data_IF_702380237910
#
_entry.id   IF_702380237910
#
_cell.length_a   1.000
_cell.length_b   1.000
_cell.length_c   1.000
_cell.angle_alpha   90.00
_cell.angle_beta   90.00
_cell.angle_gamma   90.00
#
_symmetry.space_group_name_H-M   'P 1'
#
loop_
_entity.id
_entity.type
_entity.pdbx_description
1 polymer ?
#
# COMPACT_ATOMS: atom_id res chain seq x y z
N UNK A 1 -29.28 -13.84 21.83
CA UNK A 1 -29.95 -13.09 21.17
C UNK A 1 -29.21 -11.65 20.88
N UNK A 2 -29.27 -10.79 22.42
CA UNK A 2 -28.32 -9.10 21.85
C UNK A 2 -27.10 -9.33 21.56
N UNK A 3 -26.30 -10.25 22.30
CA UNK A 3 -25.03 -10.16 22.01
C UNK A 3 -24.45 -10.26 19.92
N UNK A 4 -25.49 -10.99 19.52
CA UNK A 4 -25.45 -10.76 17.73
C UNK A 4 -25.78 -9.75 17.31
N UNK A 5 -26.55 -8.68 17.61
CA UNK A 5 -27.13 -7.35 16.78
C UNK A 5 -25.42 -6.53 17.34
N UNK A 6 -25.22 -6.34 18.56
CA UNK A 6 -24.17 -6.04 18.52
C UNK A 6 -22.72 -5.81 17.38
N UNK A 7 -22.47 -7.81 17.74
CA UNK A 7 -21.52 -7.50 16.76
C UNK A 7 -21.66 -7.20 15.10
N UNK A 8 -23.10 -7.31 14.82
CA UNK A 8 -23.18 -6.63 13.23
C UNK A 8 -23.20 -5.54 13.74
N UNK A 9 -23.58 -4.58 14.21
CA UNK A 9 -23.48 -2.90 14.71
C UNK A 9 -22.20 -2.51 13.99
N UNK A 10 -21.18 -3.53 14.78
CA UNK A 10 -19.98 -2.85 14.78
C UNK A 10 -19.20 -2.99 13.40
N UNK A 11 -19.53 -4.23 13.01
CA UNK A 11 -19.38 -4.91 11.72
C UNK A 11 -19.74 -3.54 10.58
N UNK A 12 -20.65 -3.14 10.43
CA UNK A 12 -21.02 -1.51 9.49
C UNK A 12 -20.42 -0.62 9.78
N UNK A 13 -20.29 -0.33 11.16
CA UNK A 13 -19.46 0.91 11.29
C UNK A 13 -17.79 0.39 10.78
N UNK A 14 -17.47 -0.85 11.16
CA UNK A 14 -16.06 -0.60 10.72
C UNK A 14 -15.56 -0.88 9.15
N UNK A 15 -17.04 -1.34 8.38
CA UNK A 15 -17.12 -1.64 6.87
C UNK A 15 -17.16 -0.29 6.47
N UNK A 16 -17.97 1.14 7.21
CA UNK A 16 -18.31 2.28 6.47
C UNK A 16 -16.58 2.56 6.61
N UNK A 17 -16.16 3.00 7.81
CA UNK A 17 -14.84 3.25 7.99
C UNK A 17 -13.70 2.55 7.21
N UNK A 18 -13.78 1.55 7.27
CA UNK A 18 -13.07 0.86 5.87
C UNK A 18 -13.03 1.29 4.43
N UNK A 19 -14.20 1.88 4.26
CA UNK A 19 -14.76 2.57 2.66
C UNK A 19 -13.94 4.07 2.75
N UNK A 20 -14.25 4.41 3.86
CA UNK A 20 -13.84 5.89 3.59
C UNK A 20 -12.06 6.13 3.66
N UNK A 21 -11.49 5.15 4.54
CA UNK A 21 -9.87 4.81 4.30
C UNK A 21 -9.70 4.87 3.14
N UNK A 22 -10.40 3.70 2.51
CA UNK A 22 -10.14 3.40 0.75
C UNK A 22 -10.02 4.82 0.14
N UNK A 23 -10.87 5.65 0.17
CA UNK A 23 -11.01 6.16 -0.82
C UNK A 23 -9.85 8.13 -0.20
N UNK A 24 -9.74 8.00 0.92
CA UNK A 24 -8.78 8.39 1.11
C UNK A 24 -7.51 8.58 0.28
N UNK A 25 -7.05 7.22 0.94
CA UNK A 25 -5.90 6.54 0.68
C UNK A 25 -5.82 6.47 -1.64
N UNK A 26 -7.08 6.39 -1.86
CA UNK A 26 -6.51 6.36 -3.42
C UNK A 26 -6.76 7.81 -3.51
N UNK A 27 -7.20 9.06 -3.05
CA UNK A 27 -6.74 10.60 -3.25
C UNK A 27 -5.36 11.04 -3.25
N UNK A 28 -5.50 9.94 -1.89
CA UNK A 28 -3.89 10.67 -1.81
C UNK A 28 -2.84 10.24 -2.57
N UNK A 29 -2.87 8.66 -3.20
CA UNK A 29 -2.28 7.92 -4.01
C UNK A 29 -2.11 8.67 -5.42
N UNK A 30 -3.36 9.14 -5.60
CA UNK A 30 -3.52 10.27 -7.12
C UNK A 30 -2.57 11.33 -7.04
N UNK A 31 -2.73 12.09 -6.08
CA UNK A 31 -2.05 13.33 -5.50
C UNK A 31 -0.42 12.57 -6.03
N UNK A 32 0.06 11.92 -4.69
CA UNK A 32 1.57 11.21 -5.51
C UNK A 32 1.75 11.24 -6.33
N UNK A 33 1.22 10.47 -7.31
CA UNK A 33 1.62 9.84 -8.33
C UNK A 33 1.78 10.94 -9.25
N UNK A 34 0.85 11.94 -9.15
CA UNK A 34 0.49 13.15 -9.98
C UNK A 34 1.86 14.09 -9.74
N UNK A 35 2.28 14.30 -8.89
CA UNK A 35 3.38 15.00 -8.49
C UNK A 35 4.94 13.92 -8.85
N UNK A 36 4.81 13.27 -8.44
CA UNK A 36 5.86 11.61 -9.11
C UNK A 36 6.04 12.35 -10.41
N UNK A 37 4.67 12.41 -11.26
CA UNK A 37 4.66 12.56 -12.97
C UNK A 37 5.51 13.92 -13.26
N UNK A 38 5.08 14.90 -12.97
CA UNK A 38 5.45 16.18 -12.35
C UNK A 38 6.59 16.44 -12.45
N UNK A 39 7.26 16.22 -11.38
CA UNK A 39 8.57 15.67 -10.52
C UNK A 39 9.88 15.43 -11.76
N UNK A 40 9.27 14.18 -12.44
CA UNK A 40 9.97 13.38 -13.38
C UNK A 40 10.10 14.27 -14.95
N UNK A 41 8.60 15.06 -15.36
CA UNK A 41 9.19 15.75 -16.44
C UNK A 41 9.19 17.20 -16.39
N UNK A 42 9.67 17.51 -15.32
CA UNK A 42 10.12 18.74 -15.07
C UNK A 42 11.78 18.18 -14.41
N UNK A 43 12.30 17.65 -14.92
CA UNK A 43 13.62 17.13 -14.39
C UNK A 43 14.10 17.21 -13.01
N UNK A 44 13.59 17.13 -11.91
CA UNK A 44 13.42 17.50 -10.83
C UNK A 44 13.74 18.88 -10.40
N UNK A 45 12.98 19.79 -11.06
CA UNK A 45 13.14 21.42 -10.77
C UNK A 45 11.99 21.57 -9.97
N UNK A 46 11.28 21.24 -9.72
CA UNK A 46 10.06 21.35 -8.54
C UNK A 46 10.11 21.06 -7.30
N UNK A 47 10.02 19.25 -6.81
CA UNK A 47 9.55 19.21 -5.73
C UNK A 47 10.75 18.11 -5.00
N UNK A 48 10.96 18.46 -3.71
CA UNK A 48 11.44 17.66 -2.69
C UNK A 48 10.17 16.58 -2.22
N UNK A 49 10.17 15.37 -2.81
CA UNK A 49 8.99 14.52 -2.24
C UNK A 49 8.70 14.59 -0.50
N UNK A 50 8.61 15.43 -0.06
CA UNK A 50 8.40 15.07 1.07
C UNK A 50 6.54 14.59 1.92
N UNK A 51 5.84 14.47 0.60
CA UNK A 51 4.49 13.87 0.92
C UNK A 51 4.71 12.14 0.63
N UNK A 52 5.85 11.77 0.27
CA UNK A 52 6.21 10.15 0.15
C UNK A 52 5.91 9.50 1.70
N UNK A 53 6.52 9.71 3.22
CA UNK A 53 6.55 9.57 4.07
C UNK A 53 4.79 9.82 4.82
N UNK A 54 4.03 10.93 4.40
CA UNK A 54 2.55 10.99 5.19
C UNK A 54 1.61 10.21 3.98
N UNK A 55 1.95 9.62 2.80
CA UNK A 55 1.18 9.19 1.68
C UNK A 55 1.06 7.10 1.89
N UNK A 56 2.86 6.93 2.41
CA UNK A 56 3.12 5.67 3.26
C UNK A 56 2.69 5.15 4.58
N UNK A 57 2.16 6.49 5.52
CA UNK A 57 1.47 6.32 6.78
C UNK A 57 0.32 5.51 6.44
N UNK A 58 -0.66 6.62 5.72
CA UNK A 58 -2.00 6.58 5.42
C UNK A 58 -2.14 5.16 4.64
N UNK A 59 -1.42 4.53 3.94
CA UNK A 59 -1.74 3.29 3.09
C UNK A 59 -1.25 2.22 4.34
N UNK A 60 -0.11 2.57 5.02
CA UNK A 60 0.41 1.93 6.06
C UNK A 60 -0.78 1.64 7.10
N UNK A 61 -1.95 2.69 7.53
CA UNK A 61 -2.77 2.50 8.33
C UNK A 61 -4.12 1.97 7.70
N UNK A 62 -4.33 2.33 6.01
CA UNK A 62 -5.66 1.67 5.59
C UNK A 62 -5.46 -0.18 5.71
N UNK A 63 -3.98 -0.59 5.16
CA UNK A 63 -3.65 -1.42 4.80
C UNK A 63 -3.60 -2.58 6.59
N UNK A 64 -3.51 -2.10 7.31
CA UNK A 64 -3.64 -2.74 8.69
C UNK A 64 -4.89 -2.51 9.12
N UNK A 65 -5.87 -2.02 8.64
CA UNK A 65 -7.45 -1.31 9.27
C UNK A 65 -8.38 -3.04 8.58
N UNK A 66 -7.95 -2.81 7.36
CA UNK A 66 -8.37 -3.49 6.33
C UNK A 66 -8.07 -5.03 6.52
N UNK A 67 -6.99 -5.31 7.20
CA UNK A 67 -6.80 -6.94 7.79
C UNK A 67 -7.59 -6.78 8.89
N UNK A 68 -7.73 -6.15 9.44
CA UNK A 68 -8.74 -6.15 11.10
C UNK A 68 -9.60 -6.34 10.54
N UNK A 69 -10.62 -5.68 9.23
CA UNK A 69 -12.19 -5.94 9.07
C UNK A 69 -11.96 -7.36 8.51
N UNK A 70 -11.21 -7.61 8.03
CA UNK A 70 -10.80 -9.39 7.37
C UNK A 70 -10.91 -10.41 8.32
N UNK A 71 -10.14 -9.97 9.64
CA UNK A 71 -10.27 -10.87 10.79
C UNK A 71 -12.01 -10.98 11.18
N UNK A 72 -12.54 -9.89 11.62
CA UNK A 72 -14.21 -9.64 11.85
C UNK A 72 -14.75 -10.61 10.88
N UNK A 73 -14.68 -11.30 10.09
CA UNK A 73 -15.49 -12.45 9.28
C UNK A 73 -15.94 -12.24 8.28
N UNK A 74 -15.83 -10.69 7.89
CA UNK A 74 -16.59 -10.57 5.98
C UNK A 74 -15.14 -11.40 5.16
N UNK A 75 -15.95 -12.10 4.46
CA UNK A 75 -15.13 -12.94 3.90
C UNK A 75 -15.29 -12.17 2.43
N UNK A 76 -15.95 -11.04 1.65
CA UNK A 76 -16.20 -10.69 0.77
C UNK A 76 -15.21 -9.18 0.42
N UNK A 77 -14.50 -8.53 1.55
CA UNK A 77 -13.28 -8.00 1.03
C UNK A 77 -12.56 -7.46 0.14
N UNK A 78 -12.90 -7.08 -1.25
CA UNK A 78 -12.25 -7.27 -2.18
C UNK A 78 -10.85 -6.70 -2.34
N UNK A 79 -10.17 -7.65 -3.18
CA UNK A 79 -8.72 -7.28 -3.38
C UNK A 79 -8.29 -6.32 -3.94
N UNK A 80 -8.57 -4.99 -3.74
CA UNK A 80 -8.58 -3.47 -4.06
C UNK A 80 -7.37 -2.98 -3.43
N UNK A 81 -6.84 -3.20 -2.35
CA UNK A 81 -5.03 -3.30 -1.88
C UNK A 81 -3.95 -3.68 -3.06
N UNK A 82 -4.52 -4.14 -3.46
CA UNK A 82 -3.29 -5.23 -4.89
C UNK A 82 -3.42 -3.73 -5.94
N UNK A 83 -4.16 -3.31 -6.04
CA UNK A 83 -4.62 -2.22 -7.03
C UNK A 83 -3.43 -1.26 -6.86
N UNK A 84 -3.27 -1.34 -5.70
CA UNK A 84 -2.57 0.00 -5.08
C UNK A 84 -0.89 -0.62 -5.61
N UNK A 85 -0.17 -1.43 -5.78
CA UNK A 85 1.40 -2.14 -6.45
C UNK A 85 1.34 -1.94 -7.15
N UNK A 86 -0.27 -2.82 -7.91
CA UNK A 86 -0.38 -3.12 -9.87
C UNK A 86 0.21 -1.46 -10.36
N UNK A 87 -0.55 -0.48 -9.78
CA UNK A 87 -0.71 1.05 -10.34
C UNK A 87 1.06 1.54 -9.90
N UNK A 88 1.60 1.33 -9.05
CA UNK A 88 3.00 1.64 -8.23
C UNK A 88 4.03 1.49 -9.42
N UNK A 89 4.31 -0.32 -9.45
CA UNK A 89 4.71 -0.85 -10.41
C UNK A 89 4.67 -0.34 -11.99
N UNK A 90 3.38 -0.61 -12.33
CA UNK A 90 3.03 -0.43 -14.03
C UNK A 90 3.92 1.55 -14.01
N UNK A 91 3.54 2.19 -12.84
CA UNK A 91 3.91 3.49 -13.30
C UNK A 91 5.73 3.59 -13.35
N UNK A 92 6.30 3.03 -12.52
CA UNK A 92 7.44 3.21 -12.25
C UNK A 92 8.49 2.60 -13.06
N UNK A 93 7.40 1.70 -13.95
CA UNK A 93 8.24 0.80 -15.54
C UNK A 93 7.96 1.77 -16.31
N UNK A 94 6.94 2.31 -16.80
CA UNK A 94 6.82 3.36 -17.72
C UNK A 94 7.66 4.66 -17.56
N UNK A 95 7.94 4.95 -16.42
CA UNK A 95 9.02 5.66 -15.88
C UNK A 95 10.17 6.05 -16.53
N UNK A 96 10.69 4.43 -16.35
CA UNK A 96 12.08 4.15 -16.74
C UNK A 96 12.14 3.90 -17.95
N UNK A 97 10.91 3.13 -18.84
CA UNK A 97 10.85 2.78 -20.11
C UNK A 97 10.89 4.65 -21.26
N UNK A 98 10.67 5.39 -20.67
CA UNK A 98 10.44 6.86 -21.43
C UNK A 98 11.66 6.71 -20.99
N UNK A 99 12.00 6.89 -19.98
CA UNK A 99 13.75 7.62 -20.08
C UNK A 99 14.89 6.72 -20.46
N UNK A 100 14.76 5.52 -20.73
CA UNK A 100 15.48 4.55 -22.08
C UNK A 100 15.33 4.78 -23.22
N UNK A 101 13.85 5.48 -23.26
CA UNK A 101 14.07 5.83 -25.13
C UNK A 101 14.45 6.80 -25.12
N UNK A 102 13.78 8.19 -24.00
CA UNK A 102 14.70 9.30 -24.54
C UNK A 102 16.22 9.47 -24.30
N UNK A 103 16.97 8.19 -24.20
CA UNK A 103 18.31 8.18 -23.93
C UNK A 103 19.09 9.00 -22.80
N UNK A 104 17.78 8.90 -21.97
CA UNK A 104 18.49 8.94 -20.44
C UNK A 104 18.05 10.46 -20.10
N UNK A 105 17.20 11.45 -20.70
CA UNK A 105 17.13 12.69 -21.02
C UNK A 105 16.31 12.97 -19.21
N UNK A 106 15.85 12.22 -19.30
CA UNK A 106 14.94 12.78 -17.83
C UNK A 106 15.85 12.33 -16.48
N UNK A 107 16.83 11.65 -16.57
CA UNK A 107 17.38 10.76 -15.59
C UNK A 107 18.92 12.47 -15.23
N UNK A 108 18.78 13.20 -16.66
CA UNK A 108 20.52 14.11 -16.18
C UNK A 108 19.82 15.53 -16.46
N UNK A 109 20.78 16.62 -15.55
CA UNK A 109 20.52 18.06 -16.14
C UNK A 109 21.31 18.57 -17.33
N UNK A 110 20.79 19.28 -17.59
CA UNK A 110 21.62 20.22 -18.76
C UNK A 110 22.92 20.15 -18.40
N UNK A 111 23.33 20.28 -17.50
CA UNK A 111 24.72 20.24 -16.82
C UNK A 111 25.47 18.59 -16.74
N UNK A 112 24.66 18.04 -16.95
CA UNK A 112 25.13 16.38 -16.68
C UNK A 112 25.40 16.21 -15.47
N UNK A 113 24.37 16.32 -14.28
CA UNK A 113 24.40 16.02 -13.05
C UNK A 113 23.15 14.64 -13.32
N UNK A 114 22.99 13.84 -12.25
CA UNK A 114 21.83 13.14 -12.14
C UNK A 114 20.74 13.64 -10.99
N UNK A 115 19.61 13.24 -12.13
CA UNK A 115 18.59 13.81 -11.17
C UNK A 115 17.77 12.16 -10.91
N UNK A 116 17.65 12.19 -8.89
CA UNK A 116 17.28 11.40 -8.44
C UNK A 116 16.03 10.97 -8.51
N UNK A 117 15.09 11.60 -8.94
CA UNK A 117 13.51 11.21 -9.42
C UNK A 117 13.27 9.40 -9.84
N UNK A 118 13.84 9.13 -10.79
CA UNK A 118 13.59 8.26 -10.81
C UNK A 118 14.04 7.31 -9.55
N UNK A 119 15.12 7.07 -8.97
CA UNK A 119 15.67 6.19 -8.01
C UNK A 119 14.36 6.27 -6.76
N UNK A 120 14.10 7.54 -6.40
CA UNK A 120 13.37 8.16 -5.06
C UNK A 120 11.60 7.35 -5.50
N UNK A 121 11.61 7.44 -7.29
CA UNK A 121 9.93 6.34 -6.99
C UNK A 121 10.03 5.22 -6.78
N UNK A 122 11.01 4.68 -7.48
CA UNK A 122 11.31 3.11 -7.39
C UNK A 122 11.36 2.60 -5.94
N UNK A 123 12.05 3.65 -4.83
CA UNK A 123 12.10 3.32 -3.55
C UNK A 123 10.37 3.17 -2.97
N UNK A 124 10.05 4.60 -3.62
CA UNK A 124 9.01 4.71 -2.87
C UNK A 124 7.61 3.52 -3.42
N UNK A 125 7.73 2.57 -4.84
CA UNK A 125 6.79 1.83 -5.22
C UNK A 125 7.32 0.29 -4.23
N UNK A 126 8.99 0.56 -3.97
CA UNK A 126 9.11 -0.73 -3.30
C UNK A 126 8.34 -0.73 -1.73
N UNK A 127 8.44 0.08 -1.44
CA UNK A 127 7.67 0.64 -0.11
C UNK A 127 6.25 0.54 0.25
N UNK A 128 5.54 0.76 -1.10
CA UNK A 128 4.41 0.26 -1.23
C UNK A 128 3.82 -1.12 -1.36
N UNK A 129 5.14 -2.08 -1.65
CA UNK A 129 5.08 -3.19 -1.96
C UNK A 129 5.31 -4.14 -0.67
N UNK A 130 6.33 -3.20 0.01
CA UNK A 130 7.08 -4.17 1.26
C UNK A 130 5.69 -3.78 2.24
N UNK A 131 4.77 -2.84 2.26
CA UNK A 131 3.54 -2.61 3.48
C UNK A 131 2.39 -4.00 2.92
N UNK A 132 2.30 -3.87 1.62
CA UNK A 132 1.33 -5.49 1.18
C UNK A 132 2.05 -6.76 1.29
N UNK A 133 3.88 -6.96 1.54
CA UNK A 133 4.08 -8.03 1.65
C UNK A 133 4.29 -7.97 3.19
N UNK A 134 4.51 -7.31 4.35
CA UNK A 134 4.74 -7.51 5.68
C UNK A 134 2.44 -7.63 5.83
N UNK A 135 1.54 -6.99 5.18
CA UNK A 135 0.56 -7.58 5.58
C UNK A 135 0.26 -8.89 5.51
N UNK A 136 0.60 -9.52 4.58
CA UNK A 136 0.57 -10.76 4.15
C UNK A 136 0.72 -11.79 4.99
N UNK A 137 2.44 -11.91 5.51
CA UNK A 137 3.07 -12.46 6.27
C UNK A 137 2.82 -12.10 8.25
N UNK A 138 2.10 -11.30 8.54
CA UNK A 138 1.18 -10.62 9.78
C UNK A 138 -0.20 -11.80 9.64
N UNK A 139 -0.89 -11.53 8.13
CA UNK A 139 -1.85 -13.00 8.15
C UNK A 139 -1.51 -14.84 8.53
N UNK A 140 -0.02 -14.85 7.68
CA UNK A 140 0.35 -15.98 7.76
C UNK A 140 0.51 -16.50 9.34
N UNK A 141 1.35 -15.98 10.05
CA UNK A 141 1.80 -15.65 11.56
C UNK A 141 0.66 -15.96 11.99
N UNK A 142 -0.37 -15.09 12.09
CA UNK A 142 -1.67 -15.52 13.20
C UNK A 142 -2.22 -17.12 12.90
N UNK A 143 -2.13 -17.57 11.31
CA UNK A 143 -2.70 -18.36 11.03
C UNK A 143 -1.95 -19.59 11.35
N UNK A 144 -0.57 -19.67 12.05
CA UNK A 144 0.33 -20.38 11.90
C UNK A 144 -0.03 -20.36 13.53
N UNK A 145 0.49 -19.45 14.00
CA UNK A 145 -0.21 -19.49 15.63
C UNK A 145 -1.55 -19.74 16.06
N UNK A 146 -2.83 -19.91 15.33
CA UNK A 146 -3.83 -20.12 15.89
C UNK A 146 -3.67 -21.95 15.39
N UNK A 147 -3.07 -22.42 14.37
CA UNK A 147 -2.44 -23.79 14.13
C UNK A 147 -1.91 -24.46 15.48
N UNK A 148 -0.64 -23.78 15.80
CA UNK A 148 0.30 -24.11 17.08
C UNK A 148 -0.75 -24.25 18.52
N UNK A 149 -1.42 -23.40 18.41
CA UNK A 149 -2.71 -23.58 19.91
C UNK A 149 -3.46 -24.13 20.15
N UNK A 150 -4.43 -24.61 18.82
CA UNK A 150 -4.85 -25.92 18.64
C UNK A 150 -4.00 -27.14 19.00
N UNK A 151 -3.05 -27.55 17.92
CA UNK A 151 -2.28 -28.75 18.73
C UNK A 151 -1.48 -28.60 19.89
N UNK A 152 -1.74 -27.90 20.31
CA UNK A 152 -0.94 -27.54 21.83
C UNK A 152 -2.44 -28.57 22.73
N UNK A 153 -3.75 -27.71 22.60
CA UNK A 153 -4.63 -28.08 23.23
C UNK A 153 -5.54 -29.30 23.29
N UNK A 154 -4.96 -30.30 21.55
CA UNK A 154 -5.28 -32.06 21.51
C UNK A 154 -4.04 -32.74 22.64
N UNK A 155 -3.01 -32.18 22.28
CA UNK A 155 -1.63 -32.56 23.57
C UNK A 155 -2.43 -32.85 24.73
N UNK A 156 -2.41 -31.81 25.10
CA UNK A 156 -2.71 -31.59 26.63
C UNK A 156 -4.22 -32.26 26.97
N UNK A 157 -4.84 -32.98 26.03
CA UNK A 157 -6.07 -32.78 26.60
C UNK A 157 -6.17 -34.85 26.02
N UNK A 158 -4.91 -35.79 25.95
CA UNK A 158 -4.20 -37.28 25.98
C UNK A 158 -3.78 -37.57 26.69
#
# INVERSE_FOLDING_TARGET
>A
MKQNQQFQHLKAIEYGINKHLFIICAIVTIIVMAMTLIDFFTRGNLFTVQIAPFYLGVLLIYSLHKEIVRWLGQRSVERQGELFVYIWIGLTTALYVINFATKNYFSVTAEGLSINTLQSTMVLALEVLAIFIFTRFLKILKISLAKKHFLKKIKDNN
#
